data_IF_807332917392
#
_entry.id   IF_807332917392
#
_cell.length_a   1.000
_cell.length_b   1.000
_cell.length_c   1.000
_cell.angle_alpha   90.00
_cell.angle_beta   90.00
_cell.angle_gamma   90.00
#
_symmetry.space_group_name_H-M   'P 1'
#
loop_
_entity.id
_entity.type
_entity.pdbx_description
1 polymer ?
#
# COMPACT_ATOMS: atom_id res chain seq x y z
N UNK A 1 17.33 35.29 -0.26
CA UNK A 1 16.68 33.92 -0.88
C UNK A 1 18.14 32.89 -1.11
N UNK A 2 17.89 31.81 -0.58
CA UNK A 2 19.38 30.59 -0.79
C UNK A 2 19.62 30.80 -1.82
N UNK A 3 20.88 30.47 -2.32
CA UNK A 3 20.95 30.27 -4.21
C UNK A 3 20.49 29.00 -4.17
N UNK A 4 20.50 29.16 -5.57
CA UNK A 4 20.14 27.97 -6.19
C UNK A 4 20.62 26.13 -6.22
N UNK A 5 21.96 26.20 -5.79
CA UNK A 5 22.78 25.34 -5.27
C UNK A 5 21.96 24.44 -3.87
N UNK A 6 21.61 25.76 -3.12
CA UNK A 6 21.45 25.04 -2.05
C UNK A 6 20.02 24.00 -1.92
N UNK A 7 19.26 25.16 -2.74
CA UNK A 7 17.94 24.66 -2.78
C UNK A 7 17.96 23.53 -3.94
N UNK A 8 18.69 23.09 -4.25
CA UNK A 8 18.54 22.04 -5.32
C UNK A 8 18.51 20.60 -4.33
N UNK A 9 20.02 20.64 -3.63
CA UNK A 9 20.50 19.73 -2.42
C UNK A 9 19.27 19.36 -1.99
N UNK A 10 18.65 20.54 -0.79
CA UNK A 10 17.61 20.16 -0.38
C UNK A 10 16.34 19.72 -1.49
N UNK A 11 16.17 20.00 -2.62
CA UNK A 11 15.04 19.28 -3.23
C UNK A 11 15.38 17.87 -3.59
N UNK A 12 16.77 17.22 -3.96
CA UNK A 12 17.05 16.07 -4.70
C UNK A 12 17.04 15.08 -3.03
N UNK A 13 17.32 15.51 -1.83
CA UNK A 13 17.17 14.79 -0.81
C UNK A 13 15.47 14.54 -0.52
N UNK A 14 14.71 15.54 -0.81
CA UNK A 14 13.01 15.25 -0.33
C UNK A 14 12.83 13.89 -1.68
N UNK A 15 13.22 14.27 -2.73
CA UNK A 15 13.08 13.08 -3.66
C UNK A 15 13.43 11.54 -3.64
N UNK A 16 14.52 11.28 -2.75
CA UNK A 16 15.04 10.08 -3.04
C UNK A 16 14.14 10.08 -1.30
N UNK A 17 13.86 10.73 -0.53
CA UNK A 17 13.35 10.59 0.45
C UNK A 17 11.95 9.67 0.22
N UNK A 18 10.98 10.67 -0.42
CA UNK A 18 9.68 10.09 -0.96
C UNK A 18 9.94 8.92 -2.45
N UNK A 19 10.64 9.19 -2.59
CA UNK A 19 10.67 7.87 -3.49
C UNK A 19 11.11 6.39 -2.35
N UNK A 20 12.03 6.36 -1.35
CA UNK A 20 12.37 5.14 -0.32
C UNK A 20 10.57 5.18 0.44
N UNK A 21 9.92 6.19 1.05
CA UNK A 21 8.75 6.05 1.70
C UNK A 21 7.96 5.50 0.67
N UNK A 22 7.64 5.52 -0.95
CA UNK A 22 6.81 5.04 -1.84
C UNK A 22 7.00 3.55 -1.77
N UNK A 23 8.70 3.11 -1.84
CA UNK A 23 8.90 1.65 -1.85
C UNK A 23 8.63 1.19 -0.21
N UNK A 24 8.75 1.38 0.42
CA UNK A 24 8.20 1.12 1.70
C UNK A 24 6.82 0.52 1.49
N UNK A 25 5.79 1.51 0.92
CA UNK A 25 4.51 1.32 1.11
C UNK A 25 4.26 0.03 0.12
N UNK A 26 4.96 0.13 -1.35
CA UNK A 26 5.03 -0.87 -1.64
C UNK A 26 5.30 -2.29 -1.20
N UNK A 27 6.10 -1.97 -0.42
CA UNK A 27 6.75 -3.63 0.23
C UNK A 27 5.52 -3.76 1.10
N UNK A 28 4.97 -2.79 1.61
CA UNK A 28 3.61 -3.20 2.83
C UNK A 28 2.83 -3.53 2.30
N UNK A 29 2.68 -3.22 0.76
CA UNK A 29 1.30 -4.05 0.30
C UNK A 29 1.37 -5.77 0.65
N UNK A 30 2.69 -6.54 0.25
CA UNK A 30 2.58 -7.86 0.31
C UNK A 30 2.27 -8.58 1.89
N UNK A 31 2.74 -7.65 2.32
CA UNK A 31 2.67 -8.01 4.10
C UNK A 31 1.13 -8.10 4.22
N UNK A 32 0.44 -6.56 4.01
CA UNK A 32 -1.16 -6.46 4.32
C UNK A 32 -2.03 -7.67 3.49
N UNK A 33 -1.61 -7.70 1.96
CA UNK A 33 -2.02 -9.38 1.36
C UNK A 33 -1.95 -10.54 2.15
N UNK A 34 -0.57 -10.44 2.94
CA UNK A 34 -0.94 -11.84 3.42
C UNK A 34 -1.55 -11.92 4.72
N UNK A 35 -1.59 -10.88 5.36
CA UNK A 35 -2.42 -10.80 6.24
C UNK A 35 -3.87 -10.72 5.98
N UNK A 36 -4.31 -10.18 5.12
CA UNK A 36 -5.38 -10.79 4.69
C UNK A 36 -6.12 -12.08 4.19
N UNK A 37 -5.14 -12.67 3.90
CA UNK A 37 -4.88 -14.38 3.56
C UNK A 37 -5.08 -14.96 4.66
N UNK A 38 -5.06 -14.63 5.58
CA UNK A 38 -4.82 -15.12 7.34
C UNK A 38 -6.12 -15.07 7.72
N UNK A 39 -6.03 -13.65 7.62
CA UNK A 39 -7.34 -13.15 8.37
C UNK A 39 -8.41 -14.07 7.90
N UNK A 40 -8.87 -14.06 6.10
CA UNK A 40 -9.70 -15.06 5.73
C UNK A 40 -9.83 -16.52 6.09
N UNK A 41 -8.62 -16.89 6.12
CA UNK A 41 -8.42 -18.77 6.67
C UNK A 41 -8.92 -18.87 7.60
N UNK A 42 -9.17 -17.77 8.46
CA UNK A 42 -9.16 -18.07 10.28
C UNK A 42 -10.43 -17.76 10.41
N UNK A 43 -11.24 -17.09 9.52
CA UNK A 43 -12.58 -16.40 9.28
C UNK A 43 -13.18 -17.86 9.11
N UNK A 44 -13.06 -18.43 8.11
CA UNK A 44 -13.64 -19.47 7.45
C UNK A 44 -13.58 -20.97 8.28
N UNK A 45 -11.74 -20.99 9.06
CA UNK A 45 -12.45 -21.75 10.14
C UNK A 45 -13.12 -21.69 11.60
N UNK A 46 -13.22 -20.94 11.69
CA UNK A 46 -13.77 -20.09 12.74
C UNK A 46 -15.51 -19.79 12.15
N UNK A 47 -15.53 -20.08 10.85
CA UNK A 47 -17.22 -20.20 10.26
C UNK A 47 -17.53 -21.72 10.57
N UNK A 48 -16.99 -22.34 10.36
CA UNK A 48 -16.72 -23.98 10.69
C UNK A 48 -17.26 -24.50 11.87
N UNK A 49 -16.16 -24.22 12.41
CA UNK A 49 -16.45 -24.14 14.36
C UNK A 49 -17.59 -23.70 14.47
N UNK A 50 -18.18 -22.42 14.04
CA UNK A 50 -19.36 -21.42 14.82
C UNK A 50 -19.93 -20.91 13.64
N UNK A 51 -21.20 -21.96 13.07
CA UNK A 51 -21.98 -21.58 11.86
C UNK A 51 -22.76 -20.75 12.68
N UNK A 52 -23.26 -20.20 13.48
CA UNK A 52 -24.08 -19.48 14.31
C UNK A 52 -23.57 -17.85 13.96
N UNK A 53 -22.16 -17.57 13.76
CA UNK A 53 -21.56 -17.13 14.08
C UNK A 53 -21.24 -16.44 12.00
N UNK A 54 -21.92 -16.69 11.63
CA UNK A 54 -21.64 -16.46 10.01
C UNK A 54 -21.78 -14.76 9.91
N UNK A 55 -23.10 -14.13 10.02
CA UNK A 55 -23.29 -12.93 9.96
C UNK A 55 -21.71 -12.06 10.86
N UNK A 56 -21.07 -12.17 11.63
CA UNK A 56 -20.09 -11.40 12.22
C UNK A 56 -19.00 -11.74 11.77
N UNK A 57 -18.81 -13.36 11.04
CA UNK A 57 -17.50 -13.35 10.29
C UNK A 57 -17.23 -12.96 8.84
N UNK A 58 -18.59 -12.58 7.92
CA UNK A 58 -18.57 -11.98 6.86
C UNK A 58 -18.30 -10.14 7.53
N UNK A 59 -19.28 -9.82 8.42
CA UNK A 59 -18.54 -7.89 8.81
C UNK A 59 -17.45 -8.15 8.46
N UNK A 60 -16.24 -8.94 9.04
CA UNK A 60 -14.95 -8.75 9.75
C UNK A 60 -14.58 -9.34 8.31
N UNK A 61 -14.77 -10.14 7.28
CA UNK A 61 -13.98 -10.03 5.98
C UNK A 61 -14.21 -8.59 5.78
N UNK A 62 -15.15 -7.84 5.51
CA UNK A 62 -15.65 -7.26 4.68
C UNK A 62 -15.08 -5.92 5.11
N UNK A 63 -14.59 -5.58 6.60
CA UNK A 63 -13.73 -4.47 6.95
C UNK A 63 -12.24 -4.96 6.72
N UNK A 64 -11.86 -6.44 6.88
CA UNK A 64 -10.77 -6.50 6.23
C UNK A 64 -10.96 -6.41 4.71
N UNK A 65 -11.55 -6.37 3.74
CA UNK A 65 -11.37 -6.36 2.57
C UNK A 65 -11.45 -4.68 2.18
N UNK A 66 -11.95 -3.81 3.03
CA UNK A 66 -11.90 -2.55 3.34
C UNK A 66 -10.14 -2.07 3.27
N UNK A 67 -9.63 -2.43 4.43
CA UNK A 67 -8.31 -2.53 5.06
C UNK A 67 -7.10 -2.67 3.46
N UNK A 68 -7.49 -3.92 3.13
CA UNK A 68 -6.81 -4.24 1.98
C UNK A 68 -7.11 -3.34 0.40
N UNK A 69 -7.89 -2.74 0.50
CA UNK A 69 -8.56 -1.75 -0.88
C UNK A 69 -7.84 -0.22 -0.33
N UNK A 70 -7.72 0.14 1.15
CA UNK A 70 -6.84 1.51 1.70
C UNK A 70 -5.47 1.17 1.20
N UNK A 71 -4.89 -0.20 1.53
CA UNK A 71 -3.76 -0.70 1.39
C UNK A 71 -3.17 -0.48 -0.53
N UNK A 72 -4.19 -0.97 -0.98
CA UNK A 72 -3.99 -0.84 -2.33
C UNK A 72 -4.06 0.50 -3.16
N UNK A 73 -4.68 1.24 -2.67
CA UNK A 73 -4.73 2.92 -3.21
C UNK A 73 -2.98 3.42 -2.33
N UNK A 74 -3.16 3.21 -1.55
CA UNK A 74 -1.53 3.54 -0.98
C UNK A 74 -0.66 3.30 -2.50
N UNK A 75 -0.77 1.73 -2.54
CA UNK A 75 0.29 1.06 -3.74
C UNK A 75 0.52 2.33 -4.80
N UNK A 76 -0.68 2.68 -5.37
CA UNK A 76 -1.30 3.50 -6.44
C UNK A 76 -0.60 4.68 -6.02
N UNK A 77 -0.76 5.16 -5.41
CA UNK A 77 -0.12 6.79 -5.16
C UNK A 77 1.18 6.52 -4.98
N UNK A 78 1.80 5.99 -4.20
CA UNK A 78 3.15 5.39 -3.73
C UNK A 78 3.39 5.27 -5.65
N UNK A 79 2.82 4.43 -6.53
CA UNK A 79 3.50 3.99 -7.73
C UNK A 79 3.57 5.77 -8.59
N UNK A 80 2.75 6.69 -8.51
CA UNK A 80 2.40 7.77 -8.89
C UNK A 80 3.36 8.90 -8.48
N UNK A 81 3.91 8.57 -6.73
CA UNK A 81 5.08 9.91 -6.36
C UNK A 81 6.26 9.06 -7.34
N UNK A 82 6.68 7.32 -7.56
CA UNK A 82 8.07 7.52 -8.61
C UNK A 82 7.89 7.64 -9.93
N UNK A 83 6.61 7.56 -9.73
CA UNK A 83 6.17 7.87 -11.89
C UNK A 83 6.79 9.12 -11.77
N UNK A 84 6.10 10.61 -11.13
CA UNK A 84 6.26 11.32 -10.68
C UNK A 84 7.94 12.07 -10.96
N UNK A 85 8.61 11.36 -10.32
CA UNK A 85 9.99 11.66 -9.78
C UNK A 85 10.94 11.20 -11.01
N UNK A 86 10.96 10.27 -11.22
CA UNK A 86 11.50 8.91 -12.37
C UNK A 86 11.37 8.82 -13.72
N UNK A 87 9.74 8.99 -13.79
CA UNK A 87 8.98 9.14 -14.97
C UNK A 87 8.88 7.86 -15.98
N UNK A 88 9.35 7.05 -14.67
CA UNK A 88 8.29 5.69 -14.81
C UNK A 88 7.63 5.12 -13.99
N UNK A 89 6.23 4.77 -15.04
CA UNK A 89 5.44 4.04 -14.10
C UNK A 89 5.84 2.60 -14.01
N UNK A 90 5.85 1.81 -12.86
CA UNK A 90 5.89 0.73 -12.59
C UNK A 90 5.67 -0.48 -13.78
N UNK A 91 6.19 -1.05 -14.57
CA UNK A 91 6.34 -1.97 -14.99
C UNK A 91 6.11 -1.62 -16.41
N UNK A 92 5.76 -0.41 -16.65
CA UNK A 92 5.73 -0.04 -17.80
C UNK A 92 5.67 1.36 -18.09
N UNK A 93 6.75 2.32 -19.02
CA UNK A 93 6.62 3.54 -19.68
C UNK A 93 5.44 4.06 -20.37
N UNK A 94 5.60 5.40 -19.29
CA UNK A 94 4.31 6.45 -19.80
C UNK A 94 4.37 7.17 -21.50
N UNK A 95 4.12 6.36 -22.24
CA UNK A 95 4.30 7.66 -23.22
C UNK A 95 3.81 9.11 -23.65
#
# INVERSE_FOLDING_TARGET
IRDDVESRGLGDVYKRQDIELAQQVELSDDIVDALFNDVKADLIAGLRGHPDRTEECLDLLMIAKYLERIGDHAVNIAEWVVYAITGLYKGEELK
#
